data_IF_610403950365
#
_entry.id   IF_610403950365
#
_cell.length_a   1.000
_cell.length_b   1.000
_cell.length_c   1.000
_cell.angle_alpha   90.00
_cell.angle_beta   90.00
_cell.angle_gamma   90.00
#
_symmetry.space_group_name_H-M   'P 1'
#
loop_
_entity.id
_entity.type
_entity.pdbx_description
1 polymer ?
#
# COMPACT_ATOMS: atom_id res chain seq x y z
N UNK A 1 -8.93 14.54 -68.62
CA UNK A 1 -7.64 14.70 -67.33
C UNK A 1 -7.79 16.05 -66.31
N UNK A 2 -8.18 17.16 -67.37
CA UNK A 2 -7.64 18.39 -66.65
C UNK A 2 -9.56 18.62 -65.56
N UNK A 3 -10.46 18.15 -66.11
CA UNK A 3 -11.65 18.65 -65.39
C UNK A 3 -11.58 17.83 -63.72
N UNK A 4 -10.91 16.54 -64.11
CA UNK A 4 -11.07 15.80 -62.76
C UNK A 4 -9.94 16.45 -61.79
N UNK A 5 -9.05 17.15 -62.12
CA UNK A 5 -7.44 17.36 -61.81
C UNK A 5 -8.32 18.52 -60.74
N UNK A 6 -9.40 19.47 -61.60
CA UNK A 6 -10.22 20.77 -60.70
C UNK A 6 -11.16 20.59 -59.66
N UNK A 7 -11.54 19.09 -59.82
CA UNK A 7 -13.01 18.58 -59.16
C UNK A 7 -12.29 18.15 -57.69
N UNK A 8 -11.22 17.39 -57.93
CA UNK A 8 -10.34 17.43 -56.95
C UNK A 8 -9.52 18.52 -55.77
N UNK A 9 -9.72 19.33 -56.71
CA UNK A 9 -8.74 20.58 -56.04
C UNK A 9 -9.83 21.30 -55.41
N UNK A 10 -10.92 21.41 -55.68
CA UNK A 10 -12.09 22.14 -55.04
C UNK A 10 -12.75 21.36 -53.85
N UNK A 11 -12.67 19.87 -53.85
CA UNK A 11 -13.06 19.03 -53.03
C UNK A 11 -12.31 19.40 -51.52
N UNK A 12 -10.50 19.50 -52.07
CA UNK A 12 -9.34 19.54 -50.99
C UNK A 12 -9.83 20.66 -50.76
N UNK A 13 -10.00 22.14 -50.78
CA UNK A 13 -10.32 23.19 -50.14
C UNK A 13 -11.33 23.66 -49.62
N UNK A 14 -12.78 22.64 -49.79
CA UNK A 14 -13.78 22.58 -49.13
C UNK A 14 -13.64 22.19 -47.54
N UNK A 15 -12.68 21.15 -47.66
CA UNK A 15 -11.99 20.18 -46.82
C UNK A 15 -11.29 21.12 -45.82
N UNK A 16 -10.72 21.79 -46.22
CA UNK A 16 -9.85 22.82 -45.85
C UNK A 16 -10.62 24.07 -45.10
N UNK A 17 -11.18 24.96 -45.60
CA UNK A 17 -12.52 25.53 -44.96
C UNK A 17 -13.01 25.12 -44.32
N UNK A 18 -13.37 23.66 -44.40
CA UNK A 18 -13.95 22.91 -43.02
C UNK A 18 -13.93 22.91 -41.64
N UNK A 19 -12.16 22.57 -41.70
CA UNK A 19 -11.38 22.26 -40.73
C UNK A 19 -10.83 24.04 -39.78
N UNK A 20 -10.76 25.30 -40.87
CA UNK A 20 -10.42 25.94 -40.30
C UNK A 20 -11.78 26.61 -39.48
N UNK A 21 -12.84 25.99 -39.01
CA UNK A 21 -14.31 27.05 -38.58
C UNK A 21 -14.60 25.88 -37.32
N UNK A 22 -13.73 24.97 -36.76
CA UNK A 22 -14.36 24.40 -35.57
C UNK A 22 -14.15 25.49 -34.22
N UNK A 23 -15.10 25.19 -33.48
CA UNK A 23 -15.02 26.16 -32.08
C UNK A 23 -13.95 25.12 -31.27
N UNK A 24 -12.94 25.47 -31.05
CA UNK A 24 -11.83 25.33 -30.20
C UNK A 24 -12.02 25.42 -28.73
N UNK A 25 -12.80 24.36 -28.16
CA UNK A 25 -12.96 24.60 -26.75
C UNK A 25 -11.25 24.02 -26.25
N UNK A 26 -11.26 24.94 -25.21
CA UNK A 26 -9.58 24.87 -24.63
C UNK A 26 -10.12 23.46 -23.47
N UNK A 27 -8.91 22.84 -23.62
CA UNK A 27 -9.03 22.06 -22.32
C UNK A 27 -7.88 22.29 -21.16
N UNK A 28 -8.29 23.05 -20.01
CA UNK A 28 -7.16 23.48 -19.47
C UNK A 28 -7.59 22.44 -18.05
N UNK A 29 -6.38 21.99 -17.77
CA UNK A 29 -6.02 21.11 -16.21
C UNK A 29 -5.96 21.89 -15.08
N UNK A 30 -6.75 21.94 -14.01
CA UNK A 30 -6.78 22.85 -13.13
C UNK A 30 -6.21 21.76 -11.97
N UNK A 31 -5.35 22.06 -11.77
CA UNK A 31 -4.85 21.31 -10.05
C UNK A 31 -5.03 22.54 -8.95
N UNK A 32 -5.66 21.63 -7.34
CA UNK A 32 -5.73 22.22 -6.27
C UNK A 32 -6.50 20.90 -5.38
N UNK A 33 -5.93 21.41 -4.47
CA UNK A 33 -5.79 20.93 -3.31
C UNK A 33 -7.36 21.07 -2.24
N UNK A 34 -7.80 19.33 -1.87
CA UNK A 34 -8.69 19.48 -1.05
C UNK A 34 -9.11 18.84 -0.07
N UNK A 35 -9.93 18.77 1.36
CA UNK A 35 -9.75 18.14 2.21
C UNK A 35 -10.62 16.66 1.88
N UNK A 36 -10.13 15.90 1.65
CA UNK A 36 -10.96 15.00 1.81
C UNK A 36 -11.72 14.36 3.46
N UNK A 37 -12.99 14.22 3.31
CA UNK A 37 -13.84 13.94 4.33
C UNK A 37 -13.96 12.28 4.21
N UNK A 38 -13.82 11.64 5.97
CA UNK A 38 -13.60 10.48 6.47
C UNK A 38 -14.98 9.58 5.44
N UNK A 39 -14.85 8.56 5.40
CA UNK A 39 -15.78 7.89 4.91
C UNK A 39 -16.59 7.24 6.27
N UNK A 40 -16.59 7.30 7.36
CA UNK A 40 -17.21 7.26 9.21
C UNK A 40 -18.06 8.85 9.08
N UNK A 41 -18.88 8.45 9.68
CA UNK A 41 -19.43 10.03 10.62
C UNK A 41 -18.66 10.16 11.83
N UNK A 42 -17.90 11.28 12.09
CA UNK A 42 -17.02 11.97 12.76
C UNK A 42 -17.85 12.83 13.81
N UNK A 43 -18.34 12.82 14.71
CA UNK A 43 -18.67 13.36 16.09
C UNK A 43 -17.96 14.64 16.10
N UNK A 44 -18.22 16.21 16.12
CA UNK A 44 -17.24 17.69 15.83
C UNK A 44 -16.62 17.79 16.86
N UNK A 45 -16.91 16.68 18.48
CA UNK A 45 -16.30 17.28 19.44
C UNK A 45 -14.85 16.41 19.44
N UNK A 46 -15.00 15.35 18.64
CA UNK A 46 -13.32 14.77 18.56
C UNK A 46 -12.41 15.34 17.76
N UNK A 47 -11.59 15.67 18.60
CA UNK A 47 -10.46 16.50 18.65
C UNK A 47 -8.40 15.76 18.01
N UNK A 48 -9.27 14.41 18.72
CA UNK A 48 -7.78 13.97 19.93
C UNK A 48 -8.16 13.02 19.49
N UNK A 49 -7.00 11.73 19.39
CA UNK A 49 -6.59 10.49 19.35
C UNK A 49 -5.34 9.83 20.48
N UNK A 50 -5.33 8.56 21.01
CA UNK A 50 -4.70 8.11 21.38
C UNK A 50 -4.58 6.25 20.61
N UNK A 51 -3.32 6.13 20.40
CA UNK A 51 -2.76 4.97 20.17
C UNK A 51 -2.29 3.89 21.54
N UNK A 52 -2.83 2.79 21.19
CA UNK A 52 -2.18 1.63 22.45
C UNK A 52 -1.97 0.58 21.45
N UNK A 53 -1.01 -0.36 21.61
CA UNK A 53 -0.18 -0.98 20.97
C UNK A 53 0.24 -2.88 21.72
N UNK A 54 -0.66 -3.26 21.19
CA UNK A 54 -0.79 -5.11 21.64
C UNK A 54 0.32 -5.82 20.77
N UNK A 55 1.30 -6.66 21.95
CA UNK A 55 2.14 -6.96 21.24
C UNK A 55 2.30 -8.62 21.54
N UNK A 56 0.68 -8.73 20.16
CA UNK A 56 1.03 -10.29 20.31
C UNK A 56 1.83 -11.49 19.93
N UNK A 57 3.21 -10.82 19.04
CA UNK A 57 4.44 -11.29 18.96
C UNK A 57 4.77 -12.17 19.80
N UNK A 58 4.69 -11.35 21.37
CA UNK A 58 5.71 -11.58 22.03
C UNK A 58 5.34 -13.23 23.09
N UNK A 59 3.78 -13.39 22.70
CA UNK A 59 3.55 -14.73 22.76
C UNK A 59 4.34 -16.01 22.17
N UNK A 60 4.40 -15.37 20.60
CA UNK A 60 5.05 -16.26 19.98
C UNK A 60 6.29 -16.45 20.05
N UNK A 61 7.08 -15.39 20.95
CA UNK A 61 8.82 -15.29 21.40
C UNK A 61 8.74 -16.13 22.25
N UNK A 62 7.53 -16.43 23.39
CA UNK A 62 7.88 -17.09 24.36
C UNK A 62 7.69 -18.52 24.28
N UNK A 63 6.63 -18.60 23.75
CA UNK A 63 6.38 -20.32 22.99
C UNK A 63 7.51 -20.98 22.59
N UNK A 64 8.38 -20.12 21.83
CA UNK A 64 9.21 -20.28 20.75
C UNK A 64 10.53 -20.67 21.20
N UNK A 65 11.39 -19.90 22.62
CA UNK A 65 11.81 -20.28 23.56
C UNK A 65 11.50 -21.29 24.65
N UNK A 66 10.41 -21.41 24.94
CA UNK A 66 9.84 -22.78 25.40
C UNK A 66 10.18 -24.50 24.71
N UNK A 67 9.82 -24.50 23.42
CA UNK A 67 10.41 -25.05 22.31
C UNK A 67 11.53 -25.61 22.19
N UNK A 68 12.33 -24.60 22.35
CA UNK A 68 13.55 -24.54 22.17
C UNK A 68 14.48 -25.15 23.47
N UNK A 69 14.30 -24.66 24.87
CA UNK A 69 14.49 -24.79 25.85
C UNK A 69 14.31 -26.52 26.03
N UNK A 70 12.93 -27.29 25.86
CA UNK A 70 12.48 -28.64 25.83
C UNK A 70 13.72 -29.23 24.63
N UNK A 71 13.60 -29.01 23.60
CA UNK A 71 14.67 -29.52 22.55
C UNK A 71 16.28 -29.43 22.84
N UNK A 72 16.87 -28.56 23.31
CA UNK A 72 18.17 -28.41 23.78
C UNK A 72 18.06 -29.49 25.45
N UNK A 73 17.44 -29.78 26.04
CA UNK A 73 16.89 -30.73 27.27
C UNK A 73 17.07 -31.83 26.89
N UNK A 74 16.40 -32.29 25.68
CA UNK A 74 16.30 -33.36 25.06
C UNK A 74 17.56 -33.62 24.23
N UNK A 75 18.60 -33.00 23.54
CA UNK A 75 19.49 -33.37 22.63
C UNK A 75 20.44 -33.80 24.17
N UNK A 76 20.46 -32.85 25.61
CA UNK A 76 21.72 -32.92 26.53
C UNK A 76 21.35 -34.30 27.12
N UNK A 77 20.45 -34.88 27.21
CA UNK A 77 19.78 -36.17 27.84
C UNK A 77 20.43 -37.43 27.10
N UNK A 78 20.02 -36.94 25.39
CA UNK A 78 20.60 -37.98 24.45
C UNK A 78 22.18 -38.28 24.84
N UNK A 79 22.72 -37.07 24.62
CA UNK A 79 23.86 -37.05 24.49
C UNK A 79 24.50 -37.94 25.84
N UNK A 80 24.27 -37.30 26.73
CA UNK A 80 24.44 -38.07 28.30
C UNK A 80 24.49 -39.45 28.11
N UNK A 81 23.18 -39.82 27.64
CA UNK A 81 23.40 -41.13 27.56
C UNK A 81 24.04 -41.89 26.66
N UNK A 82 24.15 -41.51 25.34
CA UNK A 82 25.72 -41.79 24.67
C UNK A 82 26.62 -41.70 24.98
N UNK A 83 27.04 -41.20 26.13
CA UNK A 83 28.66 -40.56 26.37
C UNK A 83 28.59 -41.87 27.12
N UNK A 84 27.59 -41.89 28.13
CA UNK A 84 27.85 -42.96 29.28
C UNK A 84 27.73 -44.43 28.50
N UNK A 85 27.55 -44.30 27.49
CA UNK A 85 27.18 -46.10 26.74
C UNK A 85 28.79 -45.91 26.11
N UNK A 86 29.43 -44.93 25.44
CA UNK A 86 30.63 -45.28 25.20
C UNK A 86 31.80 -44.94 26.10
N UNK A 87 31.56 -44.28 27.02
CA UNK A 87 32.50 -44.27 28.33
C UNK A 87 32.75 -45.99 29.10
N UNK A 88 31.01 -46.30 29.22
CA UNK A 88 31.89 -48.11 29.29
C UNK A 88 32.25 -48.95 28.18
N UNK A 89 31.84 -48.65 26.93
CA UNK A 89 32.64 -49.69 25.93
C UNK A 89 34.38 -49.34 26.14
N UNK A 90 34.77 -47.71 26.04
CA UNK A 90 36.50 -47.48 26.34
C UNK A 90 36.91 -47.97 27.16
N UNK A 91 35.82 -48.15 29.16
CA UNK A 91 36.76 -48.87 29.97
C UNK A 91 36.79 -50.11 29.85
N UNK A 92 35.90 -50.56 29.26
CA UNK A 92 36.11 -52.15 28.81
C UNK A 92 36.87 -52.84 27.89
N UNK A 93 37.66 -51.73 27.30
CA UNK A 93 38.81 -52.12 26.39
C UNK A 93 39.80 -51.75 26.69
N UNK A 94 39.72 -50.87 27.60
CA UNK A 94 41.31 -50.24 28.43
C UNK A 94 41.39 -51.57 29.56
N UNK A 95 40.15 -51.87 30.38
CA UNK A 95 40.30 -53.67 31.08
C UNK A 95 40.84 -54.20 30.68
N UNK A 96 40.28 -54.76 29.46
CA UNK A 96 40.95 -55.89 28.58
C UNK A 96 42.12 -55.78 27.75
N UNK A 97 42.59 -54.62 27.59
CA UNK A 97 43.82 -54.11 26.85
C UNK A 97 44.87 -54.25 27.90
N UNK A 98 44.22 -53.98 29.56
CA UNK A 98 45.82 -53.68 30.66
C UNK A 98 45.87 -55.30 31.43
N UNK A 99 44.79 -56.03 30.97
CA UNK A 99 44.83 -57.47 31.51
C UNK A 99 45.70 -58.16 30.57
N UNK A 100 45.73 -57.95 29.12
CA UNK A 100 46.25 -58.60 28.58
C UNK A 100 48.32 -57.96 28.77
N UNK A 101 48.31 -56.82 28.40
CA UNK A 101 49.61 -56.43 29.11
C UNK A 101 50.21 -56.89 30.44
N UNK A 102 49.50 -57.05 31.33
CA UNK A 102 50.14 -57.66 32.50
C UNK A 102 50.44 -59.01 32.36
N UNK A 103 49.83 -59.91 31.75
CA UNK A 103 49.94 -61.43 30.87
C UNK A 103 51.12 -61.20 30.09
N UNK A 104 51.31 -60.60 29.42
CA UNK A 104 52.24 -60.43 28.53
C UNK A 104 53.51 -59.78 29.25
N UNK A 105 53.99 -58.76 29.91
CA UNK A 105 54.67 -58.60 30.85
C UNK A 105 55.29 -59.90 31.75
N UNK A 106 54.58 -60.50 32.27
CA UNK A 106 54.49 -61.39 32.75
C UNK A 106 55.13 -62.87 32.26
N UNK A 107 54.82 -62.75 30.47
CA UNK A 107 55.69 -64.09 29.94
C UNK A 107 56.96 -63.57 29.45
N UNK A 108 57.18 -62.10 29.22
CA UNK A 108 58.36 -61.85 29.08
C UNK A 108 59.49 -62.19 29.93
N UNK A 109 59.22 -61.86 31.07
CA UNK A 109 59.89 -61.84 32.44
C UNK A 109 59.90 -63.52 32.68
N UNK A 110 59.48 -63.93 32.50
CA UNK A 110 59.46 -65.51 32.71
C UNK A 110 60.07 -66.41 31.63
N UNK A 111 60.75 -65.24 30.39
CA UNK A 111 61.41 -66.08 29.48
C UNK A 111 60.63 -66.58 28.27
N UNK A 112 59.61 -66.39 28.50
CA UNK A 112 58.82 -67.41 27.65
C UNK A 112 58.25 -66.24 25.84
N UNK A 113 58.61 -66.62 25.27
CA UNK A 113 57.64 -66.46 23.80
C UNK A 113 56.56 -65.77 23.99
N UNK A 114 55.83 -64.30 23.77
CA UNK A 114 54.74 -63.80 23.96
C UNK A 114 54.54 -62.85 22.49
N UNK A 115 53.40 -62.20 22.44
CA UNK A 115 53.05 -61.11 21.14
C UNK A 115 52.74 -60.20 22.36
N UNK A 116 52.79 -59.13 21.78
CA UNK A 116 52.67 -57.66 22.68
C UNK A 116 50.88 -57.78 22.03
N UNK A 117 50.01 -57.23 22.80
CA UNK A 117 48.95 -57.04 22.66
C UNK A 117 48.62 -55.13 21.64
N UNK A 118 47.89 -55.46 21.03
CA UNK A 118 47.42 -54.59 20.28
C UNK A 118 47.04 -53.20 20.23
N UNK A 119 46.93 -52.37 20.38
CA UNK A 119 46.49 -50.84 21.52
C UNK A 119 44.97 -51.46 20.91
N UNK A 120 44.41 -50.89 21.99
CA UNK A 120 42.46 -50.59 21.58
C UNK A 120 41.95 -49.67 20.42
N UNK A 121 41.28 -49.97 19.45
CA UNK A 121 40.39 -48.93 18.80
C UNK A 121 39.07 -48.49 19.01
N UNK A 122 39.26 -47.45 19.67
CA UNK A 122 38.06 -47.01 20.74
C UNK A 122 36.98 -45.95 19.57
N UNK A 123 36.11 -46.63 20.39
CA UNK A 123 34.88 -46.28 19.34
C UNK A 123 34.78 -44.50 19.78
N UNK A 124 34.10 -43.70 18.47
CA UNK A 124 33.94 -42.43 18.23
C UNK A 124 33.51 -41.60 19.36
N UNK A 125 33.67 -40.65 20.31
CA UNK A 125 33.34 -40.10 21.44
C UNK A 125 31.79 -39.47 20.91
N UNK A 126 30.84 -39.59 21.49
CA UNK A 126 29.90 -38.80 21.28
C UNK A 126 30.37 -37.15 21.15
N UNK A 127 29.83 -36.11 20.76
CA UNK A 127 30.06 -34.80 20.84
C UNK A 127 28.40 -33.83 20.72
N UNK A 128 28.71 -33.08 21.58
CA UNK A 128 27.53 -32.17 22.12
C UNK A 128 27.48 -30.64 21.26
N UNK A 129 26.19 -30.70 20.21
CA UNK A 129 26.50 -29.44 19.19
C UNK A 129 25.08 -29.19 19.47
N UNK A 130 24.60 -28.28 20.36
CA UNK A 130 23.29 -27.51 20.04
C UNK A 130 23.38 -26.48 19.38
N UNK A 131 24.03 -26.87 18.28
CA UNK A 131 23.81 -25.70 17.19
C UNK A 131 21.72 -25.64 16.42
N UNK A 132 20.86 -25.22 17.44
CA UNK A 132 19.84 -25.29 17.26
C UNK A 132 19.53 -23.45 17.26
N UNK A 133 18.71 -23.25 15.85
CA UNK A 133 18.31 -21.64 15.49
C UNK A 133 16.82 -21.51 16.68
N UNK A 134 17.06 -20.44 16.85
CA UNK A 134 15.56 -19.93 17.14
C UNK A 134 15.23 -18.47 16.44
N UNK A 135 14.56 -19.05 16.04
CA UNK A 135 13.39 -17.61 15.28
C UNK A 135 12.31 -16.87 16.36
N UNK A 136 12.95 -15.49 16.51
CA UNK A 136 12.46 -14.51 17.25
C UNK A 136 11.98 -13.38 16.90
N UNK A 137 10.81 -12.51 17.01
CA UNK A 137 10.43 -11.54 16.51
C UNK A 137 11.13 -10.38 17.13
N UNK A 138 11.81 -9.65 16.04
CA UNK A 138 12.27 -8.19 16.80
C UNK A 138 11.51 -7.57 17.92
N UNK A 139 12.25 -6.97 19.68
CA UNK A 139 11.03 -6.28 19.81
C UNK A 139 10.96 -5.00 19.58
N UNK A 140 9.90 -4.57 19.70
CA UNK A 140 9.55 -3.19 19.41
C UNK A 140 9.20 -2.12 20.60
N UNK A 141 9.92 -1.13 20.58
CA UNK A 141 10.48 -0.42 21.73
C UNK A 141 9.59 1.26 21.16
N UNK A 142 8.32 1.19 22.62
CA UNK A 142 8.10 2.48 22.54
C UNK A 142 8.09 3.76 21.68
N UNK A 143 9.47 4.06 21.77
CA UNK A 143 10.29 5.10 21.17
C UNK A 143 10.32 4.74 19.56
N UNK A 144 10.17 3.38 19.40
CA UNK A 144 10.15 3.03 17.49
C UNK A 144 8.34 2.81 17.12
N UNK A 145 7.68 3.13 17.93
CA UNK A 145 6.28 2.81 17.75
C UNK A 145 5.64 4.49 17.72
N UNK A 146 6.31 5.38 18.78
CA UNK A 146 6.31 6.91 18.62
C UNK A 146 5.81 7.54 16.92
N UNK A 147 4.70 8.00 16.48
CA UNK A 147 4.01 8.28 15.47
C UNK A 147 4.08 7.65 14.26
N UNK A 148 4.53 6.66 14.71
CA UNK A 148 4.13 5.18 13.30
C UNK A 148 2.54 5.29 13.04
N UNK A 149 1.58 5.70 13.67
CA UNK A 149 0.19 5.73 13.24
C UNK A 149 -0.30 7.29 13.36
N UNK A 150 -0.71 7.89 12.59
CA UNK A 150 -1.00 9.32 12.61
C UNK A 150 -2.47 9.26 11.63
N UNK A 151 -3.19 10.11 12.28
CA UNK A 151 -4.84 10.55 12.24
C UNK A 151 -4.91 11.71 11.40
N UNK A 152 -4.74 12.10 10.30
CA UNK A 152 -4.59 13.54 9.27
C UNK A 152 -6.08 14.62 10.29
N UNK A 153 -5.78 15.28 10.61
CA UNK A 153 -7.05 16.59 11.27
C UNK A 153 -7.39 16.47 12.42
N UNK A 154 -6.49 15.48 13.39
CA UNK A 154 -6.24 15.52 15.04
C UNK A 154 -5.06 15.55 15.68
N UNK A 155 -4.80 15.56 16.66
CA UNK A 155 -4.15 15.89 17.51
C UNK A 155 -3.90 14.38 18.19
N UNK A 156 -2.78 14.75 19.18
CA UNK A 156 -2.43 13.21 20.38
C UNK A 156 -3.17 13.54 21.33
N UNK A 157 -3.55 13.03 22.07
CA UNK A 157 -4.39 13.08 22.94
C UNK A 157 -5.56 12.54 24.02
N UNK A 158 -5.92 12.39 24.80
CA UNK A 158 -7.22 11.50 25.74
C UNK A 158 -8.62 11.37 25.61
N UNK A 159 -8.80 12.62 25.04
CA UNK A 159 -10.02 12.93 25.15
C UNK A 159 -11.13 12.94 24.10
N UNK A 160 -10.57 11.42 23.10
CA UNK A 160 -11.23 11.26 21.87
C UNK A 160 -11.07 10.16 21.40
N UNK A 161 -10.41 9.48 19.74
CA UNK A 161 -10.87 8.11 19.90
C UNK A 161 -9.37 7.59 20.37
N UNK A 162 -9.76 6.51 20.36
CA UNK A 162 -9.31 5.45 21.07
C UNK A 162 -8.91 4.16 19.74
N UNK A 163 -6.95 4.35 19.53
CA UNK A 163 -7.05 3.60 18.53
C UNK A 163 -6.05 2.41 18.91
N UNK A 164 -6.38 1.05 18.93
CA UNK A 164 -5.81 -0.03 19.12
C UNK A 164 -5.24 -0.60 18.18
N UNK A 165 -3.82 -1.03 18.32
CA UNK A 165 -3.27 -2.12 17.24
C UNK A 165 -3.04 -3.06 17.43
N UNK A 166 -3.16 -4.40 17.56
CA UNK A 166 -2.79 -5.44 17.69
C UNK A 166 -1.62 -6.59 16.60
N UNK A 167 -0.41 -6.38 17.24
CA UNK A 167 0.71 -7.05 16.29
C UNK A 167 0.57 -7.99 16.53
N UNK A 168 1.04 -8.55 15.28
CA UNK A 168 0.68 -9.90 15.33
C UNK A 168 2.19 -10.45 15.07
N UNK A 169 2.53 -12.02 15.19
CA UNK A 169 3.87 -12.46 14.36
C UNK A 169 3.58 -12.88 13.19
N UNK A 170 4.58 -12.40 12.28
CA UNK A 170 4.89 -13.11 10.99
C UNK A 170 5.51 -14.42 10.77
N UNK A 171 4.72 -14.86 10.32
CA UNK A 171 4.42 -16.27 10.25
C UNK A 171 4.76 -16.57 8.46
N UNK A 172 4.47 -17.95 7.99
CA UNK A 172 4.89 -18.23 6.52
C UNK A 172 6.15 -18.23 5.91
N UNK A 173 6.96 -16.98 6.04
CA UNK A 173 8.38 -17.21 6.25
C UNK A 173 9.23 -18.01 5.08
N UNK A 174 8.79 -17.94 3.69
CA UNK A 174 9.31 -19.01 3.02
C UNK A 174 10.41 -18.25 2.04
N UNK A 175 11.48 -18.95 1.45
CA UNK A 175 12.24 -18.22 0.15
C UNK A 175 11.69 -19.46 -1.08
N UNK A 176 11.36 -18.48 -1.87
CA UNK A 176 10.73 -18.86 -3.22
C UNK A 176 11.56 -18.48 -4.00
N UNK A 177 12.31 -19.34 -5.01
CA UNK A 177 13.27 -19.18 -6.10
C UNK A 177 12.49 -18.96 -7.56
N UNK A 178 12.51 -17.72 -8.34
CA UNK A 178 11.51 -17.65 -9.59
C UNK A 178 12.31 -17.41 -10.46
N UNK A 179 12.65 -18.25 -11.48
CA UNK A 179 13.14 -18.41 -12.58
C UNK A 179 12.61 -17.22 -13.76
N UNK A 180 13.29 -16.26 -13.86
CA UNK A 180 12.59 -15.40 -15.59
C UNK A 180 13.76 -15.57 -16.40
N UNK A 181 13.25 -15.18 -17.67
CA UNK A 181 14.05 -15.02 -18.95
C UNK A 181 14.46 -16.63 -19.77
N UNK A 182 15.37 -16.78 -20.62
CA UNK A 182 15.58 -17.74 -21.25
C UNK A 182 17.08 -17.31 -21.73
N UNK A 183 17.99 -18.65 -21.74
CA UNK A 183 19.34 -18.33 -22.57
C UNK A 183 20.22 -17.16 -21.30
N UNK A 184 20.64 -16.79 -21.94
CA UNK A 184 21.54 -15.53 -21.63
C UNK A 184 20.74 -14.30 -20.70
N UNK A 185 19.62 -14.20 -21.40
CA UNK A 185 19.29 -13.36 -20.39
C UNK A 185 18.26 -14.31 -19.16
N UNK A 186 18.75 -15.08 -18.82
CA UNK A 186 17.79 -15.87 -17.45
C UNK A 186 18.57 -15.08 -15.96
N UNK A 187 17.49 -14.75 -15.32
CA UNK A 187 17.22 -14.10 -13.64
C UNK A 187 17.08 -15.16 -13.18
N UNK A 188 17.60 -14.92 -11.88
CA UNK A 188 17.21 -15.92 -10.76
C UNK A 188 16.66 -14.66 -9.69
N UNK A 189 15.06 -14.62 -9.35
CA UNK A 189 14.56 -13.50 -8.40
C UNK A 189 14.32 -14.25 -7.29
N UNK A 190 14.57 -13.84 -6.45
CA UNK A 190 14.26 -14.58 -4.67
C UNK A 190 13.59 -14.07 -4.01
N UNK A 191 12.32 -14.57 -3.54
CA UNK A 191 11.43 -13.89 -3.20
C UNK A 191 10.89 -14.49 -1.58
N UNK A 192 10.99 -13.48 -0.77
CA UNK A 192 10.21 -14.23 0.74
C UNK A 192 8.97 -13.59 1.13
N UNK A 193 8.40 -14.94 0.93
CA UNK A 193 6.87 -15.63 1.64
C UNK A 193 6.41 -15.33 2.61
N UNK A 194 5.57 -14.18 2.96
CA UNK A 194 5.13 -13.96 4.60
C UNK A 194 3.58 -13.56 4.72
N UNK A 195 2.97 -14.04 6.17
CA UNK A 195 1.81 -13.28 6.51
C UNK A 195 2.32 -12.00 8.02
N UNK A 196 1.78 -11.09 7.79
CA UNK A 196 2.02 -10.45 8.88
C UNK A 196 0.76 -9.71 9.58
N UNK A 197 -0.33 -9.90 9.71
CA UNK A 197 -1.51 -9.68 10.01
C UNK A 197 -1.41 -8.22 11.00
N UNK A 198 -2.04 -7.15 11.00
CA UNK A 198 -2.06 -5.87 11.84
C UNK A 198 -3.57 -5.96 12.45
N UNK A 199 -3.80 -6.43 13.23
CA UNK A 199 -5.37 -5.73 14.06
C UNK A 199 -5.29 -4.16 14.14
N UNK A 200 -6.41 -3.73 13.34
CA UNK A 200 -6.98 -2.44 13.89
C UNK A 200 -8.10 -2.20 14.34
N UNK A 201 -8.37 -1.65 15.46
CA UNK A 201 -9.37 -1.23 16.15
C UNK A 201 -9.91 0.10 16.45
N UNK A 202 -11.00 0.75 16.09
CA UNK A 202 -11.19 2.49 16.44
C UNK A 202 -12.91 2.47 17.44
N UNK A 203 -12.32 2.93 18.62
CA UNK A 203 -13.26 2.99 19.71
C UNK A 203 -13.24 4.36 20.22
N UNK A 204 -14.63 4.90 20.74
CA UNK A 204 -15.13 5.99 21.50
C UNK A 204 -14.41 6.16 22.72
N UNK A 205 -14.17 6.29 23.77
CA UNK A 205 -13.75 6.98 25.13
C UNK A 205 -14.64 5.91 25.74
N UNK A 206 -15.79 5.92 25.64
CA UNK A 206 -16.75 4.65 26.83
C UNK A 206 -16.83 3.42 25.97
N UNK A 207 -16.00 3.17 25.10
CA UNK A 207 -15.86 1.69 24.51
C UNK A 207 -16.27 1.08 23.17
N UNK A 208 -17.02 2.43 22.74
CA UNK A 208 -18.01 1.37 21.72
C UNK A 208 -17.03 1.64 20.29
N UNK A 209 -16.94 0.45 20.34
CA UNK A 209 -16.38 -0.07 18.57
C UNK A 209 -17.12 0.76 17.72
N UNK A 210 -15.83 1.92 16.74
CA UNK A 210 -16.69 2.36 15.51
C UNK A 210 -15.86 1.53 14.37
N UNK A 211 -14.83 0.74 14.73
CA UNK A 211 -14.38 0.14 13.71
C UNK A 211 -13.18 -1.18 13.93
N UNK A 212 -13.54 -2.08 13.51
CA UNK A 212 -12.32 -3.23 13.78
C UNK A 212 -12.01 -3.96 12.69
N UNK A 213 -10.58 -4.09 12.07
CA UNK A 213 -10.65 -5.33 10.94
C UNK A 213 -9.03 -5.79 11.55
N UNK A 214 -9.04 -6.77 10.72
CA UNK A 214 -7.61 -7.71 10.81
C UNK A 214 -7.05 -7.49 9.14
N UNK A 215 -6.07 -6.32 9.20
CA UNK A 215 -5.59 -6.14 8.36
C UNK A 215 -4.37 -6.96 7.92
N UNK A 216 -3.86 -7.45 6.49
CA UNK A 216 -3.18 -8.20 5.75
C UNK A 216 -2.61 -9.64 6.42
N UNK A 217 -4.14 -10.35 6.48
CA UNK A 217 -3.84 -11.34 6.93
C UNK A 217 -3.59 -12.49 5.73
N UNK A 218 -3.41 -12.17 4.21
CA UNK A 218 -3.03 -13.06 3.37
C UNK A 218 -1.62 -12.92 2.99
N UNK A 219 -1.11 -14.24 2.23
CA UNK A 219 0.20 -14.77 1.98
C UNK A 219 0.36 -13.11 1.29
N UNK A 220 1.70 -12.72 1.42
CA UNK A 220 2.76 -11.49 0.48
C UNK A 220 3.64 -12.20 0.06
N UNK A 221 4.39 -12.20 -1.20
CA UNK A 221 5.65 -11.88 -1.51
C UNK A 221 5.79 -11.04 -2.30
N UNK A 222 7.83 -10.96 -1.62
CA UNK A 222 8.49 -9.47 -1.50
C UNK A 222 10.04 -9.67 -2.32
N UNK A 223 9.84 -9.39 -3.26
CA UNK A 223 11.24 -9.43 -3.77
C UNK A 223 12.30 -9.14 -3.16
N UNK A 224 13.37 -10.09 -2.25
CA UNK A 224 14.34 -9.58 -2.00
C UNK A 224 15.49 -8.97 -3.13
N UNK A 225 16.10 -9.23 -4.15
CA UNK A 225 16.45 -9.21 -4.73
C UNK A 225 16.92 -10.42 -6.25
N UNK A 226 17.47 -9.97 -7.45
CA UNK A 226 17.46 -10.34 -8.54
C UNK A 226 19.20 -10.70 -8.93
N UNK A 227 18.95 -11.71 -9.27
CA UNK A 227 20.71 -12.41 -9.61
C UNK A 227 20.77 -13.10 -10.91
N UNK A 228 22.25 -12.79 -11.59
CA UNK A 228 22.23 -13.52 -12.89
C UNK A 228 22.65 -15.25 -12.68
N UNK A 229 23.11 -15.32 -11.73
CA UNK A 229 23.06 -16.93 -11.25
C UNK A 229 23.06 -17.16 -10.08
N UNK A 230 22.46 -18.21 -9.36
CA UNK A 230 22.05 -18.77 -8.74
C UNK A 230 23.26 -18.64 -7.56
N UNK A 231 24.83 -18.94 -8.02
CA UNK A 231 26.00 -19.19 -7.41
C UNK A 231 25.89 -17.56 -6.43
N UNK A 232 25.93 -16.51 -7.64
CA UNK A 232 25.97 -15.08 -6.43
C UNK A 232 24.43 -14.67 -5.32
N UNK A 233 23.37 -15.28 -5.76
CA UNK A 233 22.24 -15.52 -4.70
C UNK A 233 22.82 -16.58 -3.16
N UNK A 234 23.85 -17.64 -2.94
CA UNK A 234 24.02 -18.23 -2.73
C UNK A 234 25.00 -17.68 -1.51
N UNK A 235 26.43 -16.62 -2.38
CA UNK A 235 27.37 -16.26 -1.74
C UNK A 235 26.66 -14.91 -0.73
N UNK A 236 25.15 -14.30 -1.28
CA UNK A 236 24.48 -13.08 -0.65
C UNK A 236 24.02 -13.81 0.82
N UNK A 237 23.78 -15.09 0.40
CA UNK A 237 23.16 -15.44 1.75
C UNK A 237 24.17 -15.93 2.72
N UNK A 238 25.39 -16.43 2.76
CA UNK A 238 26.26 -16.62 3.52
C UNK A 238 26.21 -15.14 4.37
N UNK A 239 26.32 -14.27 4.05
CA UNK A 239 26.35 -13.14 5.13
C UNK A 239 24.96 -12.53 5.49
N UNK A 240 23.98 -13.01 5.06
CA UNK A 240 22.54 -12.41 5.36
C UNK A 240 21.49 -13.34 6.09
N UNK A 241 22.39 -15.03 5.96
CA UNK A 241 21.03 -15.56 6.06
C UNK A 241 20.42 -15.54 7.73
N UNK A 242 21.52 -14.91 8.48
CA UNK A 242 21.19 -14.74 10.29
C UNK A 242 20.32 -13.40 10.04
N UNK A 243 20.30 -12.72 9.39
CA UNK A 243 19.46 -11.43 9.87
C UNK A 243 18.23 -11.32 8.73
N UNK A 244 18.22 -12.24 7.56
CA UNK A 244 17.57 -11.95 6.81
C UNK A 244 16.09 -11.79 7.53
N UNK A 245 15.58 -12.85 8.31
CA UNK A 245 13.99 -12.54 9.04
C UNK A 245 13.88 -11.39 9.18
N UNK A 246 14.69 -10.94 9.92
CA UNK A 246 14.52 -9.61 11.49
C UNK A 246 14.97 -8.33 10.33
N UNK A 247 15.19 -8.41 9.15
CA UNK A 247 14.72 -7.24 7.94
C UNK A 247 13.97 -7.49 6.96
N UNK A 248 13.80 -9.03 7.05
CA UNK A 248 12.54 -9.25 6.14
C UNK A 248 10.97 -8.62 7.36
N UNK A 249 11.36 -8.85 8.54
CA UNK A 249 9.67 -8.74 8.84
C UNK A 249 9.77 -6.86 9.69
N UNK A 250 11.40 -6.61 9.58
CA UNK A 250 11.23 -4.96 10.19
C UNK A 250 10.66 -4.00 8.72
N UNK A 251 10.59 -4.62 7.06
CA UNK A 251 10.09 -4.40 6.43
C UNK A 251 8.42 -4.29 5.91
N UNK A 252 8.37 -5.94 6.43
CA UNK A 252 6.63 -5.96 6.84
C UNK A 252 6.17 -5.16 7.55
N UNK A 253 7.08 -5.05 9.06
CA UNK A 253 5.66 -4.07 9.95
C UNK A 253 5.66 -2.28 9.21
N UNK A 254 6.93 -2.25 8.70
CA UNK A 254 6.62 -0.71 7.93
C UNK A 254 5.28 -0.51 6.65
N UNK A 255 5.66 -1.29 6.22
CA UNK A 255 4.10 -1.74 5.73
C UNK A 255 3.20 -2.03 6.03
N UNK A 256 3.13 -2.88 7.05
CA UNK A 256 1.39 -2.92 7.89
C UNK A 256 1.35 -1.70 8.63
N UNK A 257 2.07 -0.81 8.98
CA UNK A 257 2.29 0.73 9.66
C UNK A 257 1.38 1.45 8.69
N UNK A 258 2.14 1.54 7.58
CA UNK A 258 1.55 2.12 6.28
C UNK A 258 0.01 1.75 5.82
N UNK A 259 -0.14 0.83 5.77
CA UNK A 259 -2.26 -0.02 5.91
C UNK A 259 -2.73 0.80 7.02
N UNK A 260 -2.41 0.20 7.72
CA UNK A 260 -2.89 1.00 9.35
C UNK A 260 -3.32 2.21 9.00
N UNK A 261 -2.08 3.36 8.40
CA UNK A 261 -2.35 4.59 8.17
C UNK A 261 -3.16 5.45 7.02
N UNK A 262 -3.46 4.16 5.91
CA UNK A 262 -4.33 4.50 4.57
C UNK A 262 -5.58 4.49 5.50
N UNK A 263 -5.69 3.14 5.95
CA UNK A 263 -7.35 2.87 6.39
C UNK A 263 -7.41 3.77 7.61
N UNK A 264 -7.05 3.91 8.17
CA UNK A 264 -7.25 4.80 9.52
C UNK A 264 -7.77 6.25 8.94
N UNK A 265 -6.63 7.07 8.26
CA UNK A 265 -6.73 8.06 7.46
C UNK A 265 -8.47 8.18 6.58
N UNK A 266 -8.44 6.75 5.74
CA UNK A 266 -9.76 6.71 4.82
C UNK A 266 -10.71 6.85 5.68
N UNK A 267 -11.06 6.27 6.98
CA UNK A 267 -12.26 5.83 7.71
C UNK A 267 -12.74 6.97 8.79
N UNK A 268 -11.55 7.50 8.89
CA UNK A 268 -11.73 8.83 9.84
C UNK A 268 -10.86 10.07 9.89
N UNK A 269 -10.00 10.19 8.98
CA UNK A 269 -9.06 11.42 8.65
C UNK A 269 -9.53 12.39 7.72
N UNK A 270 -9.43 13.59 7.93
CA UNK A 270 -9.45 14.65 7.29
C UNK A 270 -8.01 14.75 6.39
N UNK A 271 -7.94 14.18 5.32
CA UNK A 271 -6.69 13.99 4.36
C UNK A 271 -6.63 15.25 3.65
N UNK A 272 -5.42 15.92 3.91
CA UNK A 272 -5.39 16.93 2.74
C UNK A 272 -5.24 16.24 1.02
N UNK A 273 -5.65 16.01 0.44
CA UNK A 273 -4.86 15.43 -0.99
C UNK A 273 -5.10 16.50 -2.07
N UNK A 274 -5.22 16.25 -3.43
CA UNK A 274 -4.55 16.88 -4.46
C UNK A 274 -5.73 16.53 -6.09
N UNK A 275 -6.48 17.28 -6.74
CA UNK A 275 -7.39 16.70 -7.87
C UNK A 275 -6.57 17.70 -8.85
N UNK A 276 -6.53 16.82 -10.05
CA UNK A 276 -6.25 17.19 -11.24
C UNK A 276 -8.57 16.77 -12.12
N UNK A 277 -8.50 17.92 -12.86
CA UNK A 277 -9.85 18.23 -13.36
C UNK A 277 -9.33 19.06 -14.41
N UNK A 278 -10.64 18.44 -15.25
CA UNK A 278 -10.37 19.74 -16.89
C UNK A 278 -11.73 20.08 -16.50
N UNK A 279 -11.47 21.87 -16.61
CA UNK A 279 -12.31 23.24 -16.83
C UNK A 279 -11.83 23.69 -18.05
N UNK A 280 -13.19 23.58 -18.81
CA UNK A 280 -12.78 24.20 -20.09
C UNK A 280 -13.84 25.46 -20.71
N UNK A 281 -13.18 26.38 -21.74
CA UNK A 281 -13.13 27.59 -21.99
C UNK A 281 -12.80 27.59 -23.28
N UNK A 282 -13.31 28.71 -24.20
CA UNK A 282 -13.42 29.33 -25.09
C UNK A 282 -12.61 30.67 -25.10
N UNK A 283 -11.47 30.87 -26.34
CA UNK A 283 -11.54 31.94 -26.26
C UNK A 283 -12.05 32.97 -27.64
N UNK A 284 -11.98 32.15 -28.95
CA UNK A 284 -13.12 32.69 -30.06
C UNK A 284 -13.40 31.47 -30.61
N UNK A 285 -14.46 32.00 -31.62
CA UNK A 285 -15.22 31.34 -32.44
C UNK A 285 -15.84 32.61 -33.47
N UNK A 286 -15.41 32.32 -34.59
CA UNK A 286 -16.16 33.13 -35.41
C UNK A 286 -15.89 34.64 -35.48
N UNK A 287 -17.19 35.65 -35.45
CA UNK A 287 -17.00 36.68 -34.65
C UNK A 287 -17.82 37.28 -33.30
N UNK A 288 -18.17 36.12 -32.93
CA UNK A 288 -18.53 35.91 -31.41
C UNK A 288 -17.00 35.97 -30.34
N UNK A 289 -17.59 36.98 -29.27
CA UNK A 289 -16.54 37.02 -28.02
C UNK A 289 -17.16 36.10 -26.89
N UNK A 290 -16.37 35.56 -26.43
CA UNK A 290 -16.30 34.99 -25.07
C UNK A 290 -15.84 35.24 -23.87
N UNK A 291 -15.66 36.91 -23.51
CA UNK A 291 -15.05 37.30 -22.56
C UNK A 291 -15.51 36.93 -21.25
N UNK A 292 -17.23 36.73 -21.43
CA UNK A 292 -17.86 36.11 -20.08
C UNK A 292 -17.88 34.65 -19.64
N UNK A 293 -17.48 34.06 -20.67
CA UNK A 293 -16.77 32.24 -20.66
C UNK A 293 -15.38 32.61 -19.73
N UNK A 294 -14.16 33.09 -20.60
CA UNK A 294 -13.34 33.05 -19.75
C UNK A 294 -13.78 33.61 -18.41
N UNK A 295 -14.09 34.72 -18.52
CA UNK A 295 -14.72 35.11 -16.09
C UNK A 295 -14.92 34.28 -15.91
N UNK A 296 -16.16 33.09 -16.72
CA UNK A 296 -16.62 32.33 -15.66
C UNK A 296 -15.48 31.22 -15.42
N UNK A 297 -14.63 30.76 -16.67
CA UNK A 297 -13.43 30.29 -16.12
C UNK A 297 -12.44 30.41 -14.53
N UNK A 298 -12.39 31.70 -14.67
CA UNK A 298 -11.18 32.61 -14.30
C UNK A 298 -12.04 32.05 -12.66
N UNK A 299 -13.34 32.11 -12.36
CA UNK A 299 -13.96 32.34 -11.03
C UNK A 299 -14.06 31.06 -10.88
N UNK A 300 -14.10 29.69 -11.68
CA UNK A 300 -13.96 28.75 -11.30
C UNK A 300 -13.42 28.16 -10.47
N UNK A 301 -11.54 28.25 -11.24
CA UNK A 301 -10.64 28.17 -10.61
C UNK A 301 -9.95 29.00 -9.40
N UNK A 302 -10.12 30.02 -9.53
CA UNK A 302 -10.50 30.95 -8.38
C UNK A 302 -11.27 30.45 -6.82
N UNK A 303 -12.51 29.61 -7.54
CA UNK A 303 -13.05 29.01 -6.08
C UNK A 303 -12.52 27.39 -5.70
N UNK A 304 -12.08 26.84 -6.98
CA UNK A 304 -11.55 25.70 -7.03
C UNK A 304 -10.19 25.30 -5.87
N UNK A 305 -9.44 26.86 -6.25
CA UNK A 305 -8.02 26.74 -5.18
C UNK A 305 -8.69 27.27 -3.53
N UNK A 306 -9.77 27.28 -3.49
CA UNK A 306 -10.35 28.17 -2.13
C UNK A 306 -11.37 26.46 -1.17
N UNK A 307 -11.03 25.52 -1.80
CA UNK A 307 -11.78 24.06 -1.50
C UNK A 307 -11.05 23.32 -0.40
N UNK A 308 -9.75 23.50 -0.35
CA UNK A 308 -8.88 23.56 1.06
C UNK A 308 -8.49 24.13 2.24
N UNK A 309 -9.47 25.05 2.15
CA UNK A 309 -8.61 26.02 3.07
C UNK A 309 -9.59 25.83 4.61
N UNK A 310 -10.77 25.09 4.41
CA UNK A 310 -11.69 24.43 5.77
C UNK A 310 -12.14 23.54 5.20
N UNK A 311 -12.55 22.58 6.24
CA UNK A 311 -13.18 21.24 6.56
C UNK A 311 -15.02 21.47 5.83
N UNK A 312 -15.04 22.85 5.78
CA UNK A 312 -16.64 22.70 5.81
C UNK A 312 -16.83 23.61 4.34
N UNK A 313 -15.98 23.57 4.02
CA UNK A 313 -15.77 24.49 2.62
C UNK A 313 -15.92 25.58 2.81
N UNK A 314 -16.46 26.45 4.07
CA UNK A 314 -17.68 27.93 3.70
C UNK A 314 -16.53 29.02 2.75
N UNK A 315 -15.15 29.06 3.39
CA UNK A 315 -14.87 30.37 2.32
C UNK A 315 -14.91 29.81 0.71
N UNK A 316 -14.90 28.68 0.44
CA UNK A 316 -15.06 28.36 -1.05
C UNK A 316 -16.64 28.62 -1.68
N UNK A 317 -17.58 28.41 -0.48
CA UNK A 317 -18.83 28.57 -1.12
C UNK A 317 -19.28 29.69 -1.85
N UNK A 318 -18.86 31.03 -1.39
CA UNK A 318 -19.20 32.45 -2.57
C UNK A 318 -18.83 32.39 -3.24
N UNK A 319 -17.53 31.50 -3.39
CA UNK A 319 -16.87 31.93 -4.86
C UNK A 319 -17.58 30.48 -5.80
N UNK A 320 -17.23 29.66 -5.17
CA UNK A 320 -18.40 28.28 -6.28
C UNK A 320 -20.41 29.05 -6.54
N UNK A 321 -20.29 29.41 -5.66
CA UNK A 321 -21.75 30.51 -5.80
C UNK A 321 -21.71 31.49 -6.81
N UNK A 322 -20.59 32.14 -7.36
CA UNK A 322 -20.43 33.37 -8.05
C UNK A 322 -19.94 32.54 -9.66
N UNK A 323 -18.86 32.07 -9.67
CA UNK A 323 -19.15 31.07 -10.36
C UNK A 323 -19.76 29.94 -11.26
N UNK A 324 -20.94 29.57 -10.44
CA UNK A 324 -21.93 29.25 -10.81
C UNK A 324 -23.23 30.27 -11.50
N UNK A 325 -23.07 31.54 -10.65
CA UNK A 325 -24.23 32.48 -11.33
C UNK A 325 -24.08 32.69 -12.60
N UNK A 326 -22.54 33.04 -12.96
CA UNK A 326 -21.57 33.37 -14.04
C UNK A 326 -22.00 32.12 -15.16
N UNK A 327 -21.43 31.05 -14.78
CA UNK A 327 -22.06 29.75 -15.87
C UNK A 327 -23.31 29.70 -16.24
N UNK A 328 -24.19 29.65 -15.35
CA UNK A 328 -25.90 30.06 -15.52
C UNK A 328 -26.50 31.12 -16.21
N UNK A 329 -25.99 32.38 -16.26
CA UNK A 329 -26.30 33.46 -17.23
C UNK A 329 -26.08 32.83 -18.23
N UNK A 330 -24.46 32.76 -18.82
CA UNK A 330 -24.45 32.10 -20.13
C UNK A 330 -25.01 31.35 -20.79
N UNK A 331 -25.74 29.96 -19.96
CA UNK A 331 -26.40 29.46 -20.15
C UNK A 331 -27.74 29.35 -21.19
N UNK A 332 -28.12 30.77 -20.65
CA UNK A 332 -29.50 31.09 -20.56
C UNK A 332 -29.57 31.79 -22.56
N UNK A 333 -28.45 31.93 -23.15
CA UNK A 333 -28.19 31.75 -24.43
C UNK A 333 -28.17 30.71 -25.40
N UNK A 334 -28.63 29.49 -24.54
CA UNK A 334 -28.02 28.30 -25.35
C UNK A 334 -29.21 28.51 -25.90
N UNK A 335 -28.43 27.90 -27.44
CA UNK A 335 -29.36 27.24 -28.59
C UNK A 335 -28.49 25.79 -29.02
N UNK A 336 -29.49 24.84 -28.54
CA UNK A 336 -28.85 23.24 -29.08
C UNK A 336 -29.55 22.92 -30.59
N UNK A 337 -30.39 23.50 -31.30
CA UNK A 337 -30.84 23.73 -32.63
C UNK A 337 -30.26 24.26 -33.85
N UNK A 338 -29.09 25.24 -32.86
CA UNK A 338 -28.44 26.25 -34.39
C UNK A 338 -26.98 25.84 -34.21
N UNK A 339 -26.28 25.08 -34.80
CA UNK A 339 -24.95 25.01 -34.81
C UNK A 339 -23.93 26.14 -34.80
N UNK A 340 -24.16 26.94 -35.43
CA UNK A 340 -23.95 27.94 -35.52
C UNK A 340 -24.14 29.30 -34.71
N UNK A 341 -25.15 28.87 -33.26
CA UNK A 341 -25.24 29.67 -32.11
C UNK A 341 -23.56 30.03 -31.75
N UNK A 342 -23.85 31.29 -30.76
CA UNK A 342 -22.68 31.46 -30.00
C UNK A 342 -22.45 30.36 -29.15
N UNK A 343 -23.82 30.05 -28.12
CA UNK A 343 -23.46 28.87 -27.18
C UNK A 343 -24.77 27.77 -28.29
N UNK A 344 -23.61 26.98 -28.74
CA UNK A 344 -24.60 26.21 -29.64
C UNK A 344 -24.81 24.65 -28.33
N UNK A 345 -25.15 23.57 -29.09
CA UNK A 345 -24.94 22.12 -28.05
C UNK A 345 -23.97 22.10 -27.83
N UNK A 346 -22.39 21.89 -28.38
CA UNK A 346 -21.41 21.66 -27.72
C UNK A 346 -20.99 22.50 -26.31
N UNK A 347 -20.89 23.75 -26.91
CA UNK A 347 -20.69 24.72 -25.50
C UNK A 347 -21.53 24.29 -24.32
N UNK A 348 -23.30 24.03 -24.74
CA UNK A 348 -24.09 23.99 -23.65
C UNK A 348 -23.65 22.91 -22.71
N UNK A 349 -22.93 21.60 -23.48
CA UNK A 349 -22.52 20.51 -22.78
C UNK A 349 -21.19 20.57 -22.19
N UNK A 350 -20.11 21.72 -22.55
CA UNK A 350 -19.22 22.08 -21.60
C UNK A 350 -19.75 22.82 -20.73
N UNK A 351 -20.00 23.95 -20.36
CA UNK A 351 -21.10 24.66 -19.59
C UNK A 351 -21.55 23.60 -18.35
N UNK A 352 -22.27 22.35 -18.48
CA UNK A 352 -22.73 21.48 -18.15
C UNK A 352 -21.68 20.50 -17.36
N UNK A 353 -20.92 20.54 -18.31
CA UNK A 353 -19.51 19.90 -17.30
C UNK A 353 -18.78 21.06 -16.14
N UNK A 354 -18.49 22.16 -16.29
CA UNK A 354 -17.79 22.87 -15.53
C UNK A 354 -19.22 22.93 -14.30
N UNK A 355 -20.13 23.35 -14.23
CA UNK A 355 -21.14 23.41 -13.23
C UNK A 355 -21.11 22.28 -12.88
N UNK A 356 -20.61 20.85 -12.94
CA UNK A 356 -20.74 19.76 -12.39
C UNK A 356 -19.78 19.70 -11.34
N UNK A 357 -18.73 20.18 -11.72
CA UNK A 357 -17.55 20.04 -10.49
C UNK A 357 -17.98 21.43 -9.64
N UNK A 358 -18.60 21.73 -10.05
CA UNK A 358 -18.35 23.10 -9.12
C UNK A 358 -19.85 22.54 -8.10
N UNK A 359 -20.66 22.51 -8.47
CA UNK A 359 -21.49 21.52 -7.46
C UNK A 359 -21.34 20.49 -6.61
N UNK A 360 -20.46 19.46 -7.13
CA UNK A 360 -19.69 18.64 -6.27
C UNK A 360 -18.77 19.23 -5.26
N UNK A 361 -18.57 20.78 -5.43
CA UNK A 361 -17.69 21.06 -4.50
C UNK A 361 -18.45 21.85 -3.78
N UNK A 362 -19.22 22.48 -3.82
CA UNK A 362 -20.55 23.10 -2.89
C UNK A 362 -21.60 22.23 -2.57
N UNK A 363 -21.35 20.75 -2.53
CA UNK A 363 -22.00 20.41 -2.00
C UNK A 363 -23.51 19.72 -2.24
N UNK A 364 -23.80 20.10 -3.16
CA UNK A 364 -25.33 20.04 -4.44
C UNK A 364 -25.11 18.71 -4.69
N UNK A 365 -25.04 18.13 -4.51
CA UNK A 365 -24.92 16.31 -5.33
C UNK A 365 -26.16 16.23 -6.64
N UNK A 366 -27.12 16.49 -5.46
CA UNK A 366 -28.44 16.23 -6.43
C UNK A 366 -28.61 17.28 -7.45
N UNK A 367 -28.22 18.55 -7.70
CA UNK A 367 -28.03 19.48 -9.15
C UNK A 367 -26.56 18.90 -9.86
N UNK A 368 -25.71 18.75 -8.88
CA UNK A 368 -24.42 17.78 -9.94
C UNK A 368 -24.22 16.74 -10.54
N UNK A 369 -25.57 16.16 -10.47
CA UNK A 369 -25.92 14.69 -10.91
C UNK A 369 -26.74 15.04 -12.15
N UNK A 370 -27.53 16.08 -11.77
CA UNK A 370 -28.22 16.65 -13.30
C UNK A 370 -27.05 17.29 -14.30
N UNK A 371 -26.49 17.96 -13.66
CA UNK A 371 -25.58 18.66 -14.91
C UNK A 371 -24.69 17.69 -15.42
N UNK A 372 -24.01 16.67 -14.39
CA UNK A 372 -23.52 15.25 -15.43
C UNK A 372 -24.05 14.67 -15.66
N UNK A 373 -25.57 14.37 -16.03
CA UNK A 373 -26.63 13.85 -16.85
C UNK A 373 -27.02 14.98 -18.14
N UNK A 374 -27.03 16.04 -18.25
CA UNK A 374 -26.92 16.86 -19.10
C UNK A 374 -26.04 16.68 -19.85
N UNK A 375 -24.83 16.65 -19.54
CA UNK A 375 -23.86 16.52 -20.66
C UNK A 375 -23.18 15.15 -21.12
N UNK A 376 -24.03 14.63 -20.34
CA UNK A 376 -23.79 12.83 -20.70
C UNK A 376 -24.16 12.63 -22.06
N UNK A 377 -26.07 13.35 -21.45
CA UNK A 377 -26.74 13.18 -22.84
C UNK A 377 -26.79 13.91 -23.89
N UNK A 378 -25.91 15.05 -24.09
CA UNK A 378 -25.84 16.65 -25.28
C UNK A 378 -25.72 15.94 -26.26
N UNK A 379 -24.78 14.10 -26.90
CA UNK A 379 -24.47 13.71 -27.80
C UNK A 379 -22.92 14.04 -28.22
N UNK A 380 -22.35 14.93 -27.38
CA UNK A 380 -21.15 15.79 -27.87
C UNK A 380 -19.87 14.58 -27.26
N UNK A 381 -19.39 13.33 -27.32
CA UNK A 381 -18.75 12.66 -27.47
C UNK A 381 -17.40 13.29 -26.35
N UNK A 382 -17.08 14.26 -26.51
CA UNK A 382 -16.01 14.72 -25.48
C UNK A 382 -16.41 14.67 -24.10
N UNK A 383 -17.63 15.47 -24.22
CA UNK A 383 -18.33 15.38 -22.98
C UNK A 383 -19.03 14.37 -21.73
N UNK A 384 -19.95 13.68 -23.04
CA UNK A 384 -19.92 12.36 -22.49
C UNK A 384 -19.16 11.41 -21.61
N UNK A 385 -17.71 11.27 -22.17
CA UNK A 385 -16.18 10.40 -21.68
C UNK A 385 -16.22 11.29 -20.27
N UNK A 386 -15.83 12.42 -20.70
CA UNK A 386 -15.61 13.42 -19.23
C UNK A 386 -16.70 13.30 -17.82
N UNK A 387 -18.01 13.12 -18.21
CA UNK A 387 -18.98 12.82 -17.52
C UNK A 387 -18.80 11.38 -17.01
N UNK A 388 -18.83 10.29 -17.67
CA UNK A 388 -18.63 9.24 -17.23
C UNK A 388 -17.38 9.16 -16.31
N UNK A 389 -16.22 9.62 -16.70
CA UNK A 389 -14.91 9.72 -15.63
C UNK A 389 -15.05 10.13 -14.39
N UNK A 390 -15.94 11.36 -14.51
CA UNK A 390 -16.38 12.28 -13.40
C UNK A 390 -17.45 11.51 -12.35
N UNK A 391 -18.08 10.77 -12.89
CA UNK A 391 -19.33 9.56 -12.21
C UNK A 391 -18.38 9.53 -10.73
N UNK A 392 -17.35 8.90 -11.51
CA UNK A 392 -16.53 7.56 -9.80
C UNK A 392 -16.29 8.69 -8.81
N UNK A 393 -15.61 10.07 -8.85
CA UNK A 393 -15.48 10.49 -8.25
C UNK A 393 -16.80 11.50 -7.27
N UNK A 394 -17.42 11.63 -8.55
CA UNK A 394 -18.86 12.33 -7.64
C UNK A 394 -19.51 11.59 -6.76
N UNK A 395 -19.47 9.95 -7.26
CA UNK A 395 -19.95 9.23 -5.84
C UNK A 395 -19.25 8.80 -5.11
N UNK A 396 -17.79 8.98 -5.03
CA UNK A 396 -16.84 8.93 -3.62
C UNK A 396 -17.05 10.23 -3.02
N UNK A 397 -17.29 11.27 -3.53
CA UNK A 397 -17.47 12.41 -2.94
C UNK A 397 -18.95 12.82 -1.98
N UNK A 398 -19.93 12.45 -2.73
CA UNK A 398 -21.06 12.02 -2.36
C UNK A 398 -21.15 11.41 -1.19
N UNK A 399 -20.85 9.78 -1.16
CA UNK A 399 -21.03 9.07 -0.14
C UNK A 399 -20.27 9.60 0.77
N UNK A 400 -19.02 10.45 0.86
CA UNK A 400 -18.53 11.14 1.79
C UNK A 400 -18.96 12.65 2.63
N UNK A 401 -19.42 12.92 1.85
CA UNK A 401 -20.44 13.82 2.28
C UNK A 401 -21.27 13.52 3.06
N UNK A 402 -22.76 12.85 2.61
CA UNK A 402 -23.80 11.91 3.15
C UNK A 402 -23.27 11.86 4.48
N UNK A 403 -22.41 10.88 4.77
CA UNK A 403 -21.93 9.96 6.02
C UNK A 403 -21.94 11.51 6.67
N UNK A 404 -21.37 12.36 6.48
CA UNK A 404 -20.74 13.54 7.59
C UNK A 404 -22.36 14.22 8.00
N UNK A 405 -23.49 14.36 7.27
CA UNK A 405 -24.29 15.05 7.41
C UNK A 405 -25.61 14.42 7.58
N UNK A 406 -25.86 13.11 7.42
CA UNK A 406 -26.69 12.43 8.45
C UNK A 406 -26.43 11.92 10.08
#
# INVERSE_FOLDING_TARGET
MKAIKNILLCSLFLAHCSLLNAQNIDDNKVNFSYIQLPAKKIDSSWKTFKVLYNHLYKDANNDSLKIFDARKQQELTKYNADFAVWKQKKDALDKDYFTKMAAYEKSVNSGAAATKPTDPIYPVQPVYNPNMKILQHSELLENQLTGKVQMQGYDSGDNGLLVLIDIYPMRGNKLVERKTGSGASTKYEFLYQYILPIGLTVTKTDGTVLYKQILLDNERSELINKYSSRYEWLLWMVDHEATLFQEMELRARNYAFSEVNRVLNDQFGFINTSRETEVYSIKRYKDYEYSDVTEAYTLTTQALAMVSKDRNRATAIPKLEAAIAKWKSILQESNLYDEKARINDKITAMIHCNLSELYIWKGDFATADLELNLALNSGVFKFKNESERRRDFFNFQKARWEAQNQ
#
